data_IF_156892664863
#
_entry.id   IF_156892664863
#
_cell.length_a   1.000
_cell.length_b   1.000
_cell.length_c   1.000
_cell.angle_alpha   90.00
_cell.angle_beta   90.00
_cell.angle_gamma   90.00
#
_symmetry.space_group_name_H-M   'P 1'
#
loop_
_entity.id
_entity.type
_entity.pdbx_description
1 polymer ?
#
# COMPACT_ATOMS: atom_id res chain seq x y z
N UNK A 1 -8.33 -8.10 -12.44
CA UNK A 1 -9.12 -8.74 -11.73
C UNK A 1 -9.02 -7.78 -10.79
N UNK A 2 -10.20 -8.05 -9.64
CA UNK A 2 -10.34 -6.91 -8.63
C UNK A 2 -9.85 -7.64 -7.59
N UNK A 3 -9.22 -7.14 -6.35
CA UNK A 3 -9.21 -7.30 -4.74
C UNK A 3 -10.99 -7.54 -4.24
N UNK A 4 -11.66 -8.87 -3.89
CA UNK A 4 -12.68 -8.55 -3.73
C UNK A 4 -12.85 -7.07 -2.33
N UNK A 5 -13.70 -6.76 -1.95
CA UNK A 5 -14.17 -5.99 -1.11
C UNK A 5 -15.33 -6.28 0.07
N UNK A 6 -15.68 -5.63 0.75
CA UNK A 6 -16.65 -6.43 1.53
C UNK A 6 -17.36 -5.19 2.42
N UNK A 7 -18.52 -4.66 2.89
CA UNK A 7 -19.34 -3.78 3.74
C UNK A 7 -20.26 -4.94 4.75
N UNK A 8 -20.42 -4.69 6.00
CA UNK A 8 -21.15 -5.04 6.41
C UNK A 8 -22.63 -4.13 6.46
N UNK A 9 -23.48 -4.39 6.58
CA UNK A 9 -25.11 -4.20 6.61
C UNK A 9 -25.31 -4.26 7.90
N UNK A 10 -25.66 -3.64 9.05
CA UNK A 10 -26.83 -4.08 10.29
C UNK A 10 -27.77 -4.19 10.04
N UNK A 11 -28.68 -4.91 10.92
CA UNK A 11 -30.56 -5.46 10.58
C UNK A 11 -31.06 -3.85 10.59
N UNK A 12 -30.53 -2.97 10.56
CA UNK A 12 -31.29 -1.40 10.80
C UNK A 12 -31.03 -1.10 9.62
N UNK A 13 -30.36 -1.80 8.60
CA UNK A 13 -29.77 -1.09 7.05
C UNK A 13 -28.70 -0.12 6.93
N UNK A 14 -28.10 -0.20 8.10
CA UNK A 14 -26.79 0.95 7.88
C UNK A 14 -25.11 0.13 7.62
N UNK A 15 -24.62 0.62 7.52
CA UNK A 15 -23.30 0.16 7.00
C UNK A 15 -22.58 0.55 8.57
N UNK A 16 -21.82 -0.46 9.02
CA UNK A 16 -21.66 -0.57 10.34
C UNK A 16 -19.92 -0.76 10.31
N UNK A 17 -19.25 -0.83 9.26
CA UNK A 17 -17.55 -0.91 9.11
C UNK A 17 -17.19 -0.18 7.83
N UNK A 18 -15.78 0.33 7.82
CA UNK A 18 -15.42 1.02 6.45
C UNK A 18 -15.27 -0.49 5.68
N UNK A 19 -14.90 -0.44 4.64
CA UNK A 19 -14.65 -1.21 3.61
C UNK A 19 -13.36 -2.26 3.98
N UNK A 20 -14.15 -3.27 4.43
CA UNK A 20 -13.08 -4.63 4.21
C UNK A 20 -12.93 -5.40 3.08
N UNK A 21 -11.25 -4.62 2.70
CA UNK A 21 -10.51 -5.56 1.91
C UNK A 21 -9.41 -6.86 1.33
N UNK A 22 -9.87 -7.62 0.73
CA UNK A 22 -9.24 -8.87 0.90
C UNK A 22 -9.47 -9.56 1.60
N UNK A 23 -9.27 -11.28 1.00
CA UNK A 23 -9.88 -12.39 1.90
C UNK A 23 -9.78 -12.18 3.52
N UNK A 24 -8.65 -11.89 4.25
CA UNK A 24 -7.98 -12.43 5.56
C UNK A 24 -9.22 -11.04 6.07
N UNK A 25 -9.63 -9.40 5.57
CA UNK A 25 -10.30 -8.64 6.19
C UNK A 25 -12.12 -9.03 5.73
N UNK A 26 -12.24 -9.66 4.96
CA UNK A 26 -13.62 -10.53 4.92
C UNK A 26 -14.13 -11.30 5.28
N UNK A 27 -13.31 -12.27 5.69
CA UNK A 27 -13.22 -13.42 6.06
C UNK A 27 -12.92 -12.89 8.09
N UNK A 28 -12.62 -11.95 8.51
CA UNK A 28 -12.85 -11.43 10.03
C UNK A 28 -14.04 -10.86 9.92
N UNK A 29 -14.44 -10.06 9.00
CA UNK A 29 -15.74 -9.46 9.03
C UNK A 29 -17.15 -10.16 8.80
N UNK A 30 -16.50 -11.40 8.03
CA UNK A 30 -17.63 -12.70 8.21
C UNK A 30 -18.10 -13.54 9.71
N UNK A 31 -16.71 -13.58 10.33
CA UNK A 31 -16.90 -14.24 11.86
C UNK A 31 -17.54 -13.01 12.80
N UNK A 32 -17.10 -12.00 12.69
CA UNK A 32 -17.93 -10.89 13.71
C UNK A 32 -19.15 -10.89 13.27
N UNK A 33 -19.76 -10.70 11.74
CA UNK A 33 -20.96 -10.84 11.89
C UNK A 33 -21.90 -11.83 12.74
N UNK A 34 -21.25 -13.14 12.38
CA UNK A 34 -21.54 -14.68 12.88
C UNK A 34 -21.97 -14.39 14.09
N UNK A 35 -20.40 -13.96 14.90
CA UNK A 35 -20.90 -13.63 16.06
C UNK A 35 -21.40 -13.16 17.23
N UNK A 36 -21.84 -11.40 16.38
CA UNK A 36 -22.74 -10.24 16.95
C UNK A 36 -23.89 -10.27 16.31
N UNK A 37 -25.42 -11.05 16.32
CA UNK A 37 -26.33 -10.95 16.21
C UNK A 37 -27.02 -9.70 15.76
N UNK A 38 -26.63 -9.11 16.98
CA UNK A 38 -27.22 -7.17 17.03
C UNK A 38 -25.55 -6.45 17.60
N UNK A 39 -25.20 -5.80 16.29
CA UNK A 39 -24.03 -5.10 16.79
C UNK A 39 -23.92 -3.59 16.03
N UNK A 40 -24.41 -2.38 16.84
CA UNK A 40 -24.68 -0.89 16.81
C UNK A 40 -23.47 -0.35 16.93
N UNK A 41 -21.91 -1.10 16.88
CA UNK A 41 -20.95 -0.34 16.94
C UNK A 41 -20.00 -0.29 16.02
N UNK A 42 -19.82 0.64 15.51
CA UNK A 42 -18.58 0.81 14.31
C UNK A 42 -17.63 -0.46 14.36
N UNK A 43 -17.41 -1.27 13.51
CA UNK A 43 -16.11 -2.22 13.45
C UNK A 43 -15.10 -1.27 12.85
N UNK A 44 -13.69 -1.53 13.53
CA UNK A 44 -13.03 -0.97 12.63
C UNK A 44 -12.03 -1.78 12.18
N UNK A 45 -12.74 -2.51 11.11
CA UNK A 45 -12.22 -3.43 10.44
C UNK A 45 -11.67 -2.70 9.38
N UNK A 46 -9.89 -2.57 8.64
CA UNK A 46 -9.91 -1.93 7.83
C UNK A 46 -10.03 -0.57 8.05
N UNK A 47 -9.06 -0.12 9.39
CA UNK A 47 -8.77 1.17 9.17
C UNK A 47 -6.83 0.73 9.48
N UNK A 48 -6.32 2.26 8.70
CA UNK A 48 -4.53 1.99 9.09
C UNK A 48 -4.32 2.18 10.39
N UNK A 49 -3.60 1.46 10.87
CA UNK A 49 -3.25 1.08 11.89
C UNK A 49 -2.56 2.64 13.04
N UNK A 50 -2.07 3.32 12.31
CA UNK A 50 -2.03 4.96 12.20
C UNK A 50 -2.51 5.71 11.86
N UNK A 51 -2.48 6.74 12.66
CA UNK A 51 -3.01 7.94 12.51
C UNK A 51 -1.79 9.05 11.12
N UNK A 52 -2.62 9.61 10.56
CA UNK A 52 -1.51 10.90 9.73
C UNK A 52 -0.89 11.55 10.87
N UNK A 53 0.68 12.18 10.55
CA UNK A 53 1.31 12.45 11.38
C UNK A 53 2.07 12.16 12.45
N UNK A 54 1.50 10.47 12.53
CA UNK A 54 2.36 9.77 13.89
C UNK A 54 3.84 9.35 12.84
N UNK A 55 4.63 9.12 13.79
CA UNK A 55 6.19 8.43 13.48
C UNK A 55 5.78 7.23 12.60
N UNK A 56 5.90 7.05 11.76
CA UNK A 56 6.22 5.73 11.34
C UNK A 56 7.43 4.80 11.87
N UNK A 57 6.92 3.35 12.26
CA UNK A 57 7.74 2.25 12.51
C UNK A 57 9.05 2.03 11.31
N UNK A 58 10.22 2.22 12.54
CA UNK A 58 11.84 2.58 12.32
C UNK A 58 12.10 0.38 11.78
N UNK A 59 12.91 0.98 10.79
CA UNK A 59 13.34 -0.82 10.29
C UNK A 59 14.79 -0.03 9.92
N UNK A 60 15.26 -1.49 9.95
CA UNK A 60 16.74 -1.49 8.96
C UNK A 60 16.49 -3.13 8.05
N UNK A 61 16.68 -2.79 7.01
CA UNK A 61 16.75 -3.78 5.76
C UNK A 61 18.06 -3.76 5.31
N UNK A 62 18.27 -5.13 4.24
CA UNK A 62 19.38 -5.14 3.53
C UNK A 62 19.04 -4.88 1.90
N UNK A 63 19.41 -4.17 1.15
CA UNK A 63 19.59 -3.70 -0.41
C UNK A 63 19.73 -5.03 -0.94
N UNK A 64 19.50 -4.79 -1.86
CA UNK A 64 19.95 -6.22 -3.20
C UNK A 64 21.45 -6.15 -3.20
N UNK A 65 22.41 -5.58 -2.81
CA UNK A 65 23.82 -5.91 -2.81
C UNK A 65 23.97 -6.66 -1.05
N UNK A 66 23.20 -6.88 -0.71
CA UNK A 66 23.31 -6.88 0.97
C UNK A 66 23.65 -5.80 1.90
N UNK A 67 23.98 -4.77 1.20
CA UNK A 67 23.99 -3.84 2.29
C UNK A 67 22.99 -3.39 3.06
N UNK A 68 23.27 -3.00 4.49
CA UNK A 68 22.43 -2.32 5.36
C UNK A 68 21.94 -1.01 5.25
N UNK A 69 20.12 -0.76 5.03
CA UNK A 69 19.73 0.32 4.76
C UNK A 69 18.92 0.80 5.68
N UNK A 70 19.56 1.66 6.86
CA UNK A 70 18.39 2.23 8.04
C UNK A 70 17.50 3.63 7.07
N UNK A 71 16.16 2.95 8.43
CA UNK A 71 14.63 3.86 7.21
C UNK A 71 15.24 5.84 7.42
N UNK A 72 15.97 5.72 8.29
CA UNK A 72 16.14 7.30 8.46
C UNK A 72 16.78 7.97 7.08
N UNK A 73 17.23 7.02 6.46
CA UNK A 73 18.43 7.17 5.39
C UNK A 73 17.34 7.73 4.29
N UNK A 74 15.83 6.78 4.43
CA UNK A 74 14.87 6.92 3.21
C UNK A 74 14.45 8.11 3.42
N UNK A 75 14.25 9.19 4.21
CA UNK A 75 13.55 10.00 4.35
C UNK A 75 13.87 11.58 3.89
N UNK A 76 14.72 11.37 2.65
CA UNK A 76 15.35 12.33 2.00
C UNK A 76 14.49 13.41 1.13
N UNK A 77 13.70 13.34 1.64
CA UNK A 77 12.01 13.90 0.91
C UNK A 77 10.48 12.72 1.07
N UNK A 78 9.74 13.50 0.59
CA UNK A 78 8.38 12.69 0.45
C UNK A 78 8.91 11.43 0.18
N UNK A 79 8.69 10.13 0.69
CA UNK A 79 8.96 8.45 0.93
C UNK A 79 7.12 7.79 0.35
N UNK A 80 6.92 7.47 -0.98
CA UNK A 80 6.07 6.60 -1.16
C UNK A 80 6.56 4.78 -0.22
N UNK A 81 6.16 4.65 0.51
CA UNK A 81 7.10 3.54 0.95
C UNK A 81 5.82 2.01 0.64
N UNK A 82 6.52 1.64 -0.81
CA UNK A 82 5.69 0.34 -1.43
C UNK A 82 5.83 -1.09 -0.63
N UNK A 83 5.10 -1.54 -0.20
CA UNK A 83 5.39 -2.94 0.44
C UNK A 83 5.16 -4.08 -1.38
N UNK A 84 5.96 -4.49 -1.47
CA UNK A 84 5.88 -5.21 -3.36
C UNK A 84 6.66 -6.36 -3.29
N UNK A 85 5.96 -7.32 -3.97
CA UNK A 85 6.43 -8.58 -4.36
C UNK A 85 6.56 -9.31 -5.86
N UNK A 86 8.18 -9.43 -6.79
CA UNK A 86 7.84 -9.60 -7.76
C UNK A 86 7.26 -10.91 -8.52
N UNK A 87 7.14 -11.53 -7.60
CA UNK A 87 5.97 -12.76 -8.09
C UNK A 87 4.46 -12.69 -7.95
N UNK A 88 4.23 -11.38 -7.41
CA UNK A 88 2.64 -11.33 -7.21
C UNK A 88 2.55 -10.69 -8.79
N UNK A 89 1.48 -11.39 -9.44
CA UNK A 89 0.59 -10.64 -10.36
C UNK A 89 0.53 -9.44 -10.74
N UNK A 90 -0.47 -8.81 -9.70
CA UNK A 90 -0.56 -7.50 -9.71
C UNK A 90 0.75 -5.98 -9.96
N UNK A 91 1.79 -6.81 -8.72
CA UNK A 91 3.14 -5.90 -8.99
C UNK A 91 4.07 -6.27 -10.39
N UNK A 92 3.71 -6.85 -10.81
CA UNK A 92 4.04 -7.38 -12.52
C UNK A 92 3.13 -6.08 -13.20
N UNK A 93 1.76 -6.55 -13.39
CA UNK A 93 0.92 -5.16 -14.08
C UNK A 93 0.94 -3.90 -13.69
N UNK A 94 0.88 -3.49 -12.41
CA UNK A 94 1.58 -2.23 -12.42
C UNK A 94 2.79 -1.38 -12.17
N UNK A 95 4.28 -2.54 -12.25
CA UNK A 95 5.51 -2.29 -12.59
C UNK A 95 5.73 -0.88 -13.72
N UNK A 96 5.25 -1.11 -14.54
CA UNK A 96 5.79 -0.36 -15.55
C UNK A 96 5.19 0.65 -16.05
N UNK A 97 4.10 1.17 -14.78
CA UNK A 97 3.81 2.57 -14.51
C UNK A 97 4.41 3.05 -13.93
N UNK A 98 4.68 2.24 -12.64
CA UNK A 98 5.71 3.35 -11.70
C UNK A 98 6.99 3.75 -12.68
N UNK A 99 7.68 3.00 -13.34
CA UNK A 99 9.02 2.96 -14.23
C UNK A 99 8.45 4.62 -14.92
N UNK A 100 7.14 3.96 -15.63
CA UNK A 100 6.89 5.85 -16.78
C UNK A 100 6.75 7.18 -15.48
N UNK A 101 6.16 6.64 -14.13
CA UNK A 101 5.74 8.01 -13.31
C UNK A 101 7.71 8.63 -12.90
N UNK A 102 8.38 7.78 -12.58
CA UNK A 102 9.66 8.07 -12.28
C UNK A 102 10.54 8.48 -13.48
N UNK A 103 10.63 8.70 -14.68
CA UNK A 103 10.81 8.74 -15.60
C UNK A 103 10.33 10.35 -15.91
N UNK A 104 9.05 10.74 -15.46
CA UNK A 104 8.42 12.00 -15.41
C UNK A 104 7.52 11.97 -13.92
N UNK A 105 8.55 12.46 -12.68
CA UNK A 105 7.22 12.75 -12.23
C UNK A 105 6.64 14.05 -12.48
N UNK A 106 5.32 13.80 -11.13
CA UNK A 106 4.82 15.15 -10.51
C UNK A 106 5.55 16.25 -9.77
N UNK A 107 6.61 15.72 -9.07
CA UNK A 107 7.10 16.63 -8.53
C UNK A 107 8.73 15.89 -8.02
N UNK A 108 9.36 16.46 -8.15
CA UNK A 108 10.93 15.98 -7.68
C UNK A 108 10.95 15.74 -6.57
N UNK A 109 10.48 16.15 -5.46
CA UNK A 109 9.98 16.12 -3.96
C UNK A 109 9.65 14.65 -3.40
N UNK A 110 8.96 13.98 -4.49
CA UNK A 110 8.57 12.35 -4.07
C UNK A 110 9.31 11.59 -4.79
N UNK A 111 9.66 10.64 -3.87
CA UNK A 111 10.32 8.98 -4.40
C UNK A 111 9.76 7.89 -3.99
N UNK A 112 9.65 6.65 -4.41
CA UNK A 112 9.46 5.57 -4.16
C UNK A 112 11.06 4.84 -3.32
N UNK A 113 10.21 3.89 -2.34
CA UNK A 113 10.83 3.25 -1.90
C UNK A 113 10.24 1.53 -1.46
N UNK A 114 10.64 0.72 -2.46
CA UNK A 114 10.30 -0.65 -2.55
C UNK A 114 10.75 -1.53 -1.32
N UNK A 115 9.80 -2.41 -0.47
CA UNK A 115 10.37 -3.14 0.94
C UNK A 115 9.64 -4.34 -0.22
N UNK A 116 10.63 -5.26 -0.01
CA UNK A 116 10.21 -6.40 -1.48
C UNK A 116 10.54 -7.43 -0.46
N UNK A 117 9.10 -8.57 -0.60
CA UNK A 117 9.05 -10.02 -0.42
C UNK A 117 9.89 -11.05 -1.47
N UNK A 118 10.08 -12.10 -1.17
CA UNK A 118 10.40 -13.06 -2.19
C UNK A 118 12.29 -13.24 -2.48
N UNK A 119 12.55 -14.28 -3.34
CA UNK A 119 13.83 -14.73 -3.78
C UNK A 119 14.29 -13.26 -4.36
N UNK A 120 15.61 -12.94 -3.49
CA UNK A 120 16.30 -12.09 -3.91
C UNK A 120 16.67 -11.73 -5.59
N UNK A 121 16.85 -12.86 -6.17
CA UNK A 121 16.94 -13.08 -7.67
C UNK A 121 15.75 -12.51 -8.15
N UNK A 122 14.84 -13.42 -7.85
CA UNK A 122 13.57 -12.33 -8.23
C UNK A 122 13.22 -10.97 -8.44
N UNK A 123 13.58 -10.69 -7.00
CA UNK A 123 13.81 -8.75 -6.58
C UNK A 123 14.26 -8.08 -7.49
N UNK A 124 15.74 -8.72 -7.89
CA UNK A 124 16.42 -7.86 -8.67
C UNK A 124 16.18 -7.98 -10.29
N UNK A 125 15.51 -9.19 -10.64
CA UNK A 125 14.92 -9.00 -12.17
C UNK A 125 13.70 -8.38 -11.84
N UNK A 126 12.84 -8.15 -11.12
CA UNK A 126 12.08 -7.31 -10.93
C UNK A 126 12.05 -6.13 -11.08
N UNK A 127 13.26 -5.36 -10.25
CA UNK A 127 13.53 -4.32 -10.02
C UNK A 127 14.38 -3.30 -10.98
N UNK A 128 14.66 -4.21 -12.24
CA UNK A 128 15.52 -3.57 -13.52
C UNK A 128 14.41 -3.25 -14.63
N UNK A 129 15.30 -1.39 -14.17
CA UNK A 129 14.78 -0.55 -15.03
C UNK A 129 14.19 0.55 -14.06
N UNK A 130 13.98 0.62 -12.84
CA UNK A 130 13.48 1.08 -11.48
C UNK A 130 14.84 2.04 -11.53
N UNK A 131 14.71 3.19 -10.99
CA UNK A 131 15.44 4.37 -10.83
C UNK A 131 15.40 4.13 -9.16
N UNK A 132 14.36 3.58 -8.74
CA UNK A 132 14.30 3.39 -6.82
C UNK A 132 15.29 2.73 -5.82
N UNK A 133 15.12 2.73 -5.38
CA UNK A 133 15.63 1.62 -4.41
C UNK A 133 14.48 0.81 -3.73
N UNK A 134 15.51 -0.15 -3.63
CA UNK A 134 14.63 -1.86 -3.38
C UNK A 134 15.45 -2.60 -2.35
N UNK A 135 14.56 -2.59 -1.24
CA UNK A 135 15.05 -3.29 0.14
C UNK A 135 14.46 -4.95 -0.09
N UNK A 136 15.48 -5.93 0.92
CA UNK A 136 14.59 -6.78 0.96
C UNK A 136 14.31 -7.45 1.74
N UNK A 137 13.02 -7.29 2.36
CA UNK A 137 12.14 -8.32 3.88
C UNK A 137 12.07 -9.66 3.16
N UNK A 138 13.23 -9.64 3.89
CA UNK A 138 12.93 -12.03 3.80
C UNK A 138 11.48 -12.57 4.23
N UNK A 139 11.61 -11.81 5.48
CA UNK A 139 10.91 -12.80 6.41
C UNK A 139 9.47 -11.85 6.19
N UNK A 140 9.20 -10.97 5.81
CA UNK A 140 8.31 -10.01 5.42
C UNK A 140 7.42 -9.59 7.28
N UNK A 141 8.65 -8.68 7.65
CA UNK A 141 8.70 -8.76 9.31
C UNK A 141 7.85 -7.07 9.01
N UNK A 142 8.21 -6.30 7.97
CA UNK A 142 8.19 -4.94 7.65
C UNK A 142 6.48 -4.17 7.74
N UNK A 143 6.10 -5.03 6.04
CA UNK A 143 4.77 -4.55 5.52
C UNK A 143 3.85 -4.65 6.97
N UNK A 144 3.63 -5.93 8.03
CA UNK A 144 3.10 -6.17 9.01
C UNK A 144 2.90 -4.95 9.93
N UNK A 145 3.99 -4.25 10.30
CA UNK A 145 4.10 -3.48 11.10
C UNK A 145 3.52 -2.45 10.60
N UNK A 146 3.29 -1.82 9.46
CA UNK A 146 2.40 -1.11 8.47
C UNK A 146 1.13 -1.02 8.64
N UNK A 147 0.30 -2.29 9.15
CA UNK A 147 -0.94 -2.87 8.75
C UNK A 147 -0.75 -3.45 6.77
N UNK A 148 0.16 -3.59 6.23
CA UNK A 148 0.20 -4.04 4.82
C UNK A 148 0.17 -5.66 5.08
N UNK A 149 -1.41 -5.99 5.01
CA UNK A 149 -1.54 -7.55 4.35
C UNK A 149 -1.57 -7.99 2.66
N UNK A 150 -1.02 -7.49 2.05
CA UNK A 150 -0.98 -7.48 0.45
C UNK A 150 -0.12 -6.70 -0.27
N UNK A 151 0.17 -7.08 -1.68
CA UNK A 151 0.81 -6.31 -2.35
C UNK A 151 0.06 -6.77 -4.17
N UNK A 152 0.47 -5.28 -4.45
CA UNK A 152 0.95 -4.46 -3.51
C UNK A 152 0.59 -3.16 -3.03
N UNK A 153 0.97 -3.01 -2.10
CA UNK A 153 0.30 -1.45 -1.04
C UNK A 153 1.72 -0.49 -0.85
N UNK A 154 0.84 0.23 -0.02
CA UNK A 154 1.85 1.17 0.46
C UNK A 154 1.53 2.56 0.93
N UNK A 155 2.17 3.20 1.56
CA UNK A 155 1.91 4.88 2.13
C UNK A 155 3.02 6.05 1.65
N UNK A 156 2.61 7.23 1.85
CA UNK A 156 3.26 8.25 1.97
C UNK A 156 3.75 8.63 3.21
N UNK A 157 5.18 8.89 3.51
CA UNK A 157 5.89 9.21 4.59
C UNK A 157 6.36 11.05 3.96
N UNK A 158 6.52 11.87 4.99
CA UNK A 158 6.95 13.06 4.85
C UNK A 158 8.64 12.91 5.38
N UNK A 159 9.43 14.40 5.15
CA UNK A 159 10.82 13.82 4.82
C UNK A 159 11.50 13.78 6.73
N UNK A 160 10.37 14.06 7.32
CA UNK A 160 10.83 13.96 8.38
C UNK A 160 10.24 12.79 9.25
N UNK A 161 9.98 11.33 8.74
CA UNK A 161 9.42 10.22 8.82
C UNK A 161 7.79 9.98 9.11
N UNK A 162 7.34 10.78 9.67
CA UNK A 162 5.99 10.32 9.74
C UNK A 162 4.71 10.12 8.64
N UNK A 163 4.04 9.25 9.11
CA UNK A 163 3.28 8.89 7.79
C UNK A 163 2.25 10.18 7.58
N UNK A 164 2.18 10.80 6.14
CA UNK A 164 1.43 11.06 5.36
C UNK A 164 0.37 10.59 4.63
N UNK A 165 0.00 9.77 4.54
CA UNK A 165 -1.61 8.69 4.45
C UNK A 165 -1.82 7.73 4.74
N UNK A 166 -2.94 7.72 4.54
CA UNK A 166 -3.74 5.97 4.38
C UNK A 166 -2.94 5.07 3.83
N UNK A 167 -2.79 3.91 4.85
CA UNK A 167 -2.31 3.00 3.73
C UNK A 167 -3.20 2.55 2.49
N UNK A 168 -2.71 2.56 1.16
CA UNK A 168 -3.46 2.50 0.35
C UNK A 168 -3.03 0.73 -0.35
N UNK A 169 -3.99 0.42 -0.91
CA UNK A 169 -3.81 -1.01 -1.71
C UNK A 169 -4.32 -1.20 -3.05
N UNK A 170 -3.37 -1.77 -4.00
CA UNK A 170 -3.35 -1.91 -5.63
C UNK A 170 -3.37 -0.61 -5.96
N UNK A 171 -3.29 -1.02 -7.56
CA UNK A 171 -2.51 0.47 -8.66
C UNK A 171 -3.36 1.81 -8.28
N UNK A 172 -4.77 1.90 -8.21
CA UNK A 172 -5.48 2.82 -8.69
C UNK A 172 -4.90 3.49 -7.58
N UNK A 173 -4.64 3.31 -6.14
CA UNK A 173 -4.61 3.88 -4.90
C UNK A 173 -3.30 4.55 -4.79
N UNK A 174 -2.16 3.72 -5.17
CA UNK A 174 -1.15 4.25 -4.89
C UNK A 174 -0.71 4.88 -6.09
N UNK A 175 -1.34 5.07 -7.07
CA UNK A 175 -1.33 6.26 -7.84
C UNK A 175 -1.72 6.86 -7.85
N UNK A 176 -2.79 7.35 -7.22
CA UNK A 176 -3.31 8.15 -6.76
C UNK A 176 -2.73 8.99 -5.60
N UNK A 177 -1.81 8.51 -4.49
CA UNK A 177 -1.11 9.01 -4.04
C UNK A 177 0.30 9.79 -5.06
N UNK A 178 0.35 9.20 -5.92
CA UNK A 178 1.33 9.90 -7.00
C UNK A 178 1.05 11.30 -7.52
N UNK A 179 -0.34 11.05 -7.09
CA UNK A 179 -0.70 12.51 -8.12
C UNK A 179 -1.50 11.91 -9.85
N UNK A 180 -1.03 11.03 -10.17
CA UNK A 180 -1.65 10.30 -11.35
C UNK A 180 -3.11 9.88 -11.14
N UNK A 181 -3.98 10.47 -11.92
CA UNK A 181 -5.46 10.63 -12.49
C UNK A 181 -5.48 9.77 -13.89
N UNK A 182 -5.80 8.25 -13.63
CA UNK A 182 -6.06 7.34 -14.51
C UNK A 182 -7.72 7.64 -14.98
N UNK A 183 -8.14 8.81 -14.52
CA UNK A 183 -9.46 9.12 -14.93
C UNK A 183 -10.06 10.28 -16.14
N UNK A 184 -10.22 9.83 -16.90
CA UNK A 184 -10.74 10.79 -18.28
C UNK A 184 -12.36 10.05 -18.33
N UNK A 185 -13.27 10.94 -17.11
CA UNK A 185 -14.13 10.47 -17.07
C UNK A 185 -14.80 11.49 -19.22
N UNK A 186 -15.79 10.40 -19.88
CA UNK A 186 -16.58 11.32 -20.92
C UNK A 186 -17.02 12.10 -20.19
N UNK A 187 -16.61 13.62 -19.62
CA UNK A 187 -17.83 14.79 -19.72
C UNK A 187 -19.43 13.93 -20.88
N UNK A 188 -20.08 13.56 -20.03
CA UNK A 188 -21.64 13.61 -20.96
C UNK A 188 -21.57 14.70 -21.30
N UNK A 189 -21.44 14.75 -22.50
CA UNK A 189 -21.93 16.18 -23.41
C UNK A 189 -23.92 16.34 -23.32
N UNK A 190 -23.93 17.23 -22.28
CA UNK A 190 -25.38 17.78 -22.17
C UNK A 190 -26.07 18.05 -23.19
N UNK A 191 -27.36 17.36 -22.99
CA UNK A 191 -28.10 17.78 -24.25
C UNK A 191 -28.22 18.44 -25.50
#
# INVERSE_FOLDING_TARGET
PWTPAAVLINAQGRIANAVATGDAAIRALVTYAVATSDAAAPIKLGGSLFNVGEPAPRFALPDLQGAEVAFDSLLTRHTLLLFWNPGCGFCKAMAEELKRWEAKPASAETQLVFVSTGERDEIKAGSAGFRSTFLHDQENDIAPLFGANGTPSGLMLDAEGRIASSLAVGERNLLALLGVRKIELPLAKGA
#
